data_IF_949556862455
#
_entry.id   IF_949556862455
#
_cell.length_a   1.000
_cell.length_b   1.000
_cell.length_c   1.000
_cell.angle_alpha   90.00
_cell.angle_beta   90.00
_cell.angle_gamma   90.00
#
_symmetry.space_group_name_H-M   'P 1'
#
loop_
_entity.id
_entity.type
_entity.pdbx_description
1 polymer ?
#
# COMPACT_ATOMS: atom_id res chain seq x y z
N UNK A 1 -22.04 -7.21 -18.93
CA UNK A 1 -20.72 -6.70 -18.94
C UNK A 1 -20.45 -6.80 -17.86
N UNK A 2 -19.54 -7.99 -17.19
CA UNK A 2 -19.10 -8.25 -15.76
C UNK A 2 -18.19 -6.76 -15.51
N UNK A 3 -19.11 -6.10 -14.02
CA UNK A 3 -18.25 -4.74 -13.91
C UNK A 3 -16.94 -5.08 -13.19
N UNK A 4 -16.30 -4.18 -14.11
CA UNK A 4 -14.47 -3.67 -13.58
C UNK A 4 -14.52 -3.38 -12.42
N UNK A 5 -14.74 -4.42 -11.41
CA UNK A 5 -14.01 -4.09 -9.85
C UNK A 5 -12.25 -3.66 -10.60
N UNK A 6 -12.64 -2.29 -9.81
CA UNK A 6 -11.12 -1.81 -9.67
C UNK A 6 -9.68 -2.98 -8.71
N UNK A 7 -9.32 -4.28 -9.44
CA UNK A 7 -8.41 -4.67 -9.43
C UNK A 7 -6.95 -4.11 -8.83
N UNK A 8 -7.19 -3.54 -7.92
CA UNK A 8 -5.89 -3.15 -7.32
C UNK A 8 -4.44 -4.19 -7.54
N UNK A 9 -3.64 -3.91 -8.04
CA UNK A 9 -2.64 -5.25 -8.00
C UNK A 9 -2.20 -5.81 -6.77
N UNK A 10 -1.49 -6.76 -6.39
CA UNK A 10 -0.61 -7.74 -5.65
C UNK A 10 -0.17 -6.69 -4.97
N UNK A 11 1.03 -6.24 -5.35
CA UNK A 11 1.62 -5.54 -4.81
C UNK A 11 1.15 -4.08 -3.90
N UNK A 12 -0.09 -3.26 -4.05
CA UNK A 12 -1.01 -2.73 -3.86
C UNK A 12 -1.33 -2.86 -2.36
N UNK A 13 -2.33 -4.54 -2.33
CA UNK A 13 -2.63 -5.11 -1.25
C UNK A 13 -1.59 -5.16 0.22
N UNK A 14 -0.45 -5.76 -0.92
CA UNK A 14 0.35 -6.40 -0.22
C UNK A 14 1.16 -4.77 1.32
N UNK A 15 1.45 -3.74 -0.20
CA UNK A 15 1.65 -2.64 0.21
C UNK A 15 1.19 -1.96 1.79
N UNK A 16 -0.26 -2.18 1.61
CA UNK A 16 -1.66 -1.43 2.64
C UNK A 16 -1.19 -2.58 3.81
N UNK A 17 -0.76 -3.76 3.82
CA UNK A 17 -0.45 -5.30 4.58
C UNK A 17 0.09 -4.28 5.58
N UNK A 18 1.42 -4.44 4.64
CA UNK A 18 2.61 -3.53 5.18
C UNK A 18 2.48 -3.09 6.09
N UNK A 19 1.73 -1.66 6.02
CA UNK A 19 1.54 -0.64 7.38
C UNK A 19 0.18 -0.85 7.89
N UNK A 20 -0.20 -2.02 7.68
CA UNK A 20 -1.27 -2.35 8.89
C UNK A 20 -0.32 -3.56 9.99
N UNK A 21 0.17 -4.13 9.63
CA UNK A 21 1.52 -4.94 9.91
C UNK A 21 2.51 -3.94 11.06
N UNK A 22 2.48 -2.47 10.61
CA UNK A 22 3.39 -1.47 11.26
C UNK A 22 4.79 -1.70 10.86
N UNK A 23 5.60 -2.58 9.75
CA UNK A 23 6.31 -2.94 8.62
C UNK A 23 7.28 -1.31 8.40
N UNK A 24 8.58 -0.80 8.54
CA UNK A 24 8.55 -0.02 7.69
C UNK A 24 8.78 -0.34 6.30
N UNK A 25 8.98 -0.04 5.03
CA UNK A 25 9.20 0.10 3.91
C UNK A 25 10.73 -0.20 4.21
N UNK A 26 11.42 -0.40 4.59
CA UNK A 26 12.73 -1.09 4.23
C UNK A 26 12.78 -2.31 4.76
N UNK A 27 11.57 -2.82 5.71
CA UNK A 27 11.59 -4.32 6.26
C UNK A 27 10.47 -4.49 5.51
N UNK A 28 9.92 -4.14 5.08
CA UNK A 28 8.71 -4.98 4.03
C UNK A 28 8.92 -5.33 2.54
N UNK A 29 8.46 -6.42 1.76
CA UNK A 29 8.24 -6.46 0.70
C UNK A 29 8.97 -5.65 -0.25
N UNK A 30 8.62 -4.58 0.14
CA UNK A 30 9.40 -3.24 -0.97
C UNK A 30 10.69 -3.47 -1.29
N UNK A 31 11.37 -4.02 -0.57
CA UNK A 31 12.92 -4.34 -0.71
C UNK A 31 13.12 -5.33 -1.37
N UNK A 32 12.55 -6.16 -1.98
CA UNK A 32 12.59 -7.11 -3.10
C UNK A 32 12.09 -6.75 -4.40
N UNK A 33 11.51 -5.29 -4.39
CA UNK A 33 10.80 -4.59 -5.70
C UNK A 33 11.80 -3.95 -6.40
N UNK A 34 12.03 -3.91 -7.69
CA UNK A 34 12.72 -2.97 -8.27
C UNK A 34 12.24 -1.80 -8.40
N UNK A 35 13.34 -0.80 -7.91
CA UNK A 35 12.74 0.78 -8.30
C UNK A 35 12.47 0.93 -9.71
N UNK A 36 11.20 1.61 -9.78
CA UNK A 36 10.82 2.18 -11.55
C UNK A 36 9.81 1.39 -12.09
N UNK A 37 9.63 0.12 -11.18
CA UNK A 37 8.80 -0.86 -11.65
C UNK A 37 7.35 -0.24 -11.29
N UNK A 38 6.30 -0.51 -12.09
CA UNK A 38 4.92 -0.91 -11.75
C UNK A 38 4.54 -1.39 -10.42
N UNK A 39 5.26 -2.37 -10.06
CA UNK A 39 5.17 -3.05 -8.56
C UNK A 39 5.65 -2.60 -7.86
N UNK A 40 6.76 -1.96 -8.00
CA UNK A 40 6.98 -0.93 -6.90
C UNK A 40 6.46 0.29 -6.79
N UNK A 41 5.90 0.97 -7.69
CA UNK A 41 4.88 1.82 -7.60
C UNK A 41 3.54 1.94 -7.20
N UNK A 42 3.08 0.51 -7.33
CA UNK A 42 1.75 0.08 -7.03
C UNK A 42 1.91 -0.05 -5.28
N UNK A 43 3.05 -0.61 -4.60
CA UNK A 43 3.25 -1.21 -3.35
C UNK A 43 3.32 -0.05 -2.62
N UNK A 44 3.90 1.10 -3.18
CA UNK A 44 4.18 2.48 -2.47
C UNK A 44 2.74 3.14 -2.10
N UNK A 45 2.31 3.49 -3.33
CA UNK A 45 0.98 3.74 -3.13
C UNK A 45 -0.04 3.38 -2.26
N UNK A 46 -0.16 1.29 -2.24
CA UNK A 46 -0.84 0.51 -1.01
C UNK A 46 -0.16 1.05 0.36
N UNK A 47 0.78 0.95 0.46
CA UNK A 47 1.54 1.46 1.74
C UNK A 47 0.93 2.99 2.34
N UNK A 48 1.07 3.86 1.04
CA UNK A 48 0.37 5.26 1.88
C UNK A 48 -0.67 5.37 2.02
N UNK A 49 -1.54 4.69 1.01
CA UNK A 49 -3.37 5.08 1.02
C UNK A 49 -3.52 4.29 1.62
N UNK A 50 -2.89 3.39 3.28
CA UNK A 50 -3.66 3.22 3.98
C UNK A 50 -3.05 4.23 5.40
N UNK A 51 -3.82 5.13 5.54
CA UNK A 51 -3.80 6.39 5.83
C UNK A 51 -4.89 5.87 7.17
N UNK A 52 -4.06 6.08 8.60
CA UNK A 52 -4.57 5.77 9.57
C UNK A 52 -5.56 6.42 9.83
N UNK A 53 -6.71 5.84 10.10
CA UNK A 53 -7.87 6.45 10.19
C UNK A 53 -8.17 7.27 11.68
N UNK A 54 -7.19 7.21 12.63
CA UNK A 54 -6.56 7.67 13.60
C UNK A 54 -6.13 9.50 13.40
N UNK A 55 -5.99 9.86 12.57
CA UNK A 55 -5.35 10.97 12.40
C UNK A 55 -5.93 11.35 12.21
N UNK A 56 -7.13 11.36 11.89
CA UNK A 56 -8.45 12.24 11.89
C UNK A 56 -9.19 12.43 13.17
N UNK A 57 -9.06 12.33 14.17
CA UNK A 57 -8.92 12.38 15.23
C UNK A 57 -8.27 12.89 16.08
N UNK A 58 -7.62 14.16 16.15
CA UNK A 58 -6.85 14.83 16.60
C UNK A 58 -6.83 16.11 16.33
N UNK A 59 -8.07 16.35 15.65
CA UNK A 59 -8.61 17.96 15.70
C UNK A 59 -10.20 18.46 15.42
N UNK A 60 -10.18 17.97 16.86
CA UNK A 60 -11.60 18.03 17.55
C UNK A 60 -11.64 18.77 18.65
#
# INVERSE_FOLDING_TARGET
>A
MIRSQDRKSLAYREGQRAKEDGLSLQESALKNLKAGTRQHADYLEGFHSHTDPTQILRSA
#
